data_IF_836177492100
#
_entry.id   IF_836177492100
#
_cell.length_a   1.000
_cell.length_b   1.000
_cell.length_c   1.000
_cell.angle_alpha   90.00
_cell.angle_beta   90.00
_cell.angle_gamma   90.00
#
_symmetry.space_group_name_H-M   'P 1'
#
loop_
_entity.id
_entity.type
_entity.pdbx_description
1 polymer ?
#
# COMPACT_ATOMS: atom_id res chain seq x y z
N UNK A 1 78.46 -38.06 -42.78
CA UNK A 1 79.22 -36.83 -41.84
C UNK A 1 77.62 -36.04 -41.67
N UNK A 2 76.99 -36.38 -40.40
CA UNK A 2 75.56 -35.25 -40.15
C UNK A 2 76.25 -34.59 -39.07
N UNK A 3 75.92 -32.66 -39.31
CA UNK A 3 76.10 -32.09 -38.19
C UNK A 3 74.76 -31.75 -37.18
N UNK A 4 74.85 -31.96 -35.87
CA UNK A 4 73.91 -31.85 -35.46
C UNK A 4 73.60 -30.36 -34.71
N UNK A 5 72.74 -29.14 -35.10
CA UNK A 5 72.70 -28.20 -34.70
C UNK A 5 71.70 -28.41 -33.28
N UNK A 6 71.95 -27.92 -31.88
CA UNK A 6 71.64 -27.80 -30.74
C UNK A 6 70.81 -26.13 -30.68
N UNK A 7 69.57 -26.40 -30.62
CA UNK A 7 68.62 -25.14 -30.17
C UNK A 7 68.54 -25.32 -28.94
N UNK A 8 69.28 -24.45 -28.54
CA UNK A 8 68.78 -23.99 -26.51
C UNK A 8 67.20 -22.83 -26.49
N UNK A 9 66.55 -22.97 -25.86
CA UNK A 9 65.10 -22.71 -25.59
C UNK A 9 65.53 -21.75 -24.15
N UNK A 10 65.34 -20.78 -24.66
CA UNK A 10 65.84 -20.29 -23.17
C UNK A 10 63.74 -20.12 -22.53
N UNK A 11 63.47 -20.06 -21.97
CA UNK A 11 61.86 -20.40 -21.36
C UNK A 11 62.31 -18.90 -20.03
N UNK A 12 61.72 -18.15 -20.15
CA UNK A 12 61.53 -16.48 -19.33
C UNK A 12 59.75 -17.06 -18.77
N UNK A 13 60.37 -17.66 -17.19
CA UNK A 13 59.34 -17.58 -16.35
C UNK A 13 58.81 -16.37 -16.14
N UNK A 14 57.70 -15.90 -16.21
CA UNK A 14 56.94 -15.05 -15.29
C UNK A 14 56.50 -15.23 -14.20
N UNK A 15 56.96 -15.23 -12.90
CA UNK A 15 56.78 -14.87 -11.49
C UNK A 15 55.65 -14.21 -11.50
N UNK A 16 54.17 -14.86 -11.54
CA UNK A 16 53.14 -13.92 -11.23
C UNK A 16 53.76 -13.48 -9.62
N UNK A 17 53.52 -12.31 -8.76
CA UNK A 17 53.54 -12.67 -7.42
C UNK A 17 52.28 -12.24 -7.00
N UNK A 18 51.39 -13.29 -6.38
CA UNK A 18 50.33 -12.98 -5.43
C UNK A 18 50.27 -12.30 -4.35
N UNK A 19 50.12 -11.21 -4.51
CA UNK A 19 49.94 -10.41 -3.09
C UNK A 19 48.67 -10.63 -2.52
N UNK A 20 48.74 -11.31 -1.67
CA UNK A 20 47.35 -11.87 -0.55
C UNK A 20 46.55 -9.60 -0.30
N UNK A 21 45.46 -10.15 -0.68
CA UNK A 21 44.44 -9.13 -0.66
C UNK A 21 44.72 -8.93 1.06
N UNK A 22 45.09 -7.66 0.93
CA UNK A 22 45.00 -7.24 2.64
C UNK A 22 43.28 -7.49 2.72
N UNK A 23 43.02 -7.93 4.45
CA UNK A 23 41.71 -8.25 4.70
C UNK A 23 41.06 -7.10 5.45
N UNK A 24 41.08 -5.95 4.41
CA UNK A 24 40.58 -4.32 5.15
C UNK A 24 39.53 -3.81 3.74
N UNK A 25 39.95 -4.19 2.93
CA UNK A 25 38.47 -4.00 1.74
C UNK A 25 37.23 -4.47 1.33
N UNK A 26 36.54 -5.27 2.55
CA UNK A 26 35.31 -5.72 2.57
C UNK A 26 34.69 -4.12 2.91
N UNK A 27 34.37 -3.34 2.13
CA UNK A 27 33.29 -2.32 2.01
C UNK A 27 32.33 -2.72 2.61
N UNK A 28 31.88 -2.42 3.88
CA UNK A 28 30.53 -2.40 4.66
C UNK A 28 29.75 -1.94 3.50
N UNK A 29 28.92 -3.22 2.47
CA UNK A 29 27.63 -2.52 1.78
C UNK A 29 27.15 -2.36 3.50
N UNK A 30 26.18 -1.04 3.61
CA UNK A 30 24.78 -0.90 4.60
C UNK A 30 23.76 -2.14 4.34
N UNK A 31 24.44 -2.83 5.37
CA UNK A 31 23.45 -4.56 5.98
C UNK A 31 22.21 -3.81 6.21
N UNK A 32 21.06 -4.10 4.99
CA UNK A 32 19.73 -3.95 5.13
C UNK A 32 19.44 -4.00 6.48
N UNK A 33 18.92 -3.15 7.17
CA UNK A 33 18.71 -3.10 8.31
C UNK A 33 17.06 -3.90 8.71
N UNK A 34 17.18 -5.15 8.86
CA UNK A 34 15.83 -6.33 8.72
C UNK A 34 15.70 -5.94 10.39
N UNK A 35 16.18 -5.50 11.44
CA UNK A 35 16.18 -5.42 12.61
C UNK A 35 14.43 -4.46 12.64
N UNK A 36 14.38 -3.35 12.05
CA UNK A 36 13.15 -2.54 12.40
C UNK A 36 12.02 -2.54 11.34
N UNK A 37 10.79 -2.45 11.92
CA UNK A 37 9.54 -2.58 10.95
C UNK A 37 9.54 -1.01 10.21
N UNK A 38 9.66 -0.40 8.79
CA UNK A 38 9.31 0.30 8.32
C UNK A 38 7.67 0.48 7.65
N UNK A 39 6.99 1.61 7.47
CA UNK A 39 5.82 1.65 7.40
C UNK A 39 6.33 3.19 5.88
N UNK A 40 5.42 2.86 4.84
CA UNK A 40 5.73 3.57 3.92
C UNK A 40 4.35 4.06 3.08
N UNK A 41 4.09 5.30 3.10
CA UNK A 41 3.04 5.76 2.54
C UNK A 41 3.01 6.16 1.29
N UNK A 42 1.81 5.62 0.13
CA UNK A 42 2.32 5.17 -1.09
C UNK A 42 1.08 6.34 -1.53
N UNK A 43 0.57 6.71 -1.25
CA UNK A 43 -0.49 7.79 -1.44
C UNK A 43 -1.79 7.34 -1.48
N UNK A 44 -3.36 8.09 -1.09
CA UNK A 44 -4.29 7.49 -1.22
C UNK A 44 -4.70 6.63 0.41
N UNK A 45 -4.48 5.17 0.36
CA UNK A 45 -4.79 4.15 0.95
C UNK A 45 -3.69 3.36 0.98
N UNK A 46 -2.91 3.67 0.05
CA UNK A 46 -1.66 2.93 -0.22
C UNK A 46 -0.36 3.04 1.11
N UNK A 47 0.33 1.64 1.20
CA UNK A 47 1.24 1.43 2.50
C UNK A 47 2.30 0.40 1.72
N UNK A 48 3.36 0.46 2.01
CA UNK A 48 4.27 -0.39 2.09
C UNK A 48 4.70 -0.37 3.28
N UNK A 49 4.51 -2.25 4.10
CA UNK A 49 5.18 -2.43 5.14
C UNK A 49 6.04 -3.56 5.20
N UNK A 50 7.68 -3.31 5.47
CA UNK A 50 8.14 -4.17 5.52
C UNK A 50 9.68 -4.09 6.83
N UNK A 51 10.05 -4.90 6.91
CA UNK A 51 11.19 -5.62 7.51
C UNK A 51 12.63 -5.73 6.43
N UNK A 52 12.54 -5.50 5.48
CA UNK A 52 13.05 -5.24 4.87
C UNK A 52 13.39 -6.77 3.92
N UNK A 53 12.90 -7.77 4.43
CA UNK A 53 12.83 -9.26 3.90
C UNK A 53 11.59 -9.31 3.30
N UNK A 54 10.46 -9.48 4.08
CA UNK A 54 9.23 -9.65 3.74
C UNK A 54 8.82 -7.73 3.38
N UNK A 55 7.49 -7.95 2.61
CA UNK A 55 7.07 -6.72 2.05
C UNK A 55 5.83 -6.81 1.76
N UNK A 56 4.97 -6.40 2.33
CA UNK A 56 3.48 -6.20 2.41
C UNK A 56 2.59 -4.73 2.02
N UNK A 57 2.18 -5.30 0.98
CA UNK A 57 1.27 -4.22 0.27
C UNK A 57 0.13 -3.96 0.60
N UNK A 58 -0.19 -2.67 0.94
CA UNK A 58 -1.69 -2.40 1.00
C UNK A 58 -2.05 -1.17 -0.29
N UNK A 59 -3.16 -1.71 -0.41
CA UNK A 59 -4.16 -0.75 -1.53
C UNK A 59 -3.02 -0.14 -2.48
N UNK A 60 -2.35 -0.56 -3.24
CA UNK A 60 -0.55 -0.21 -4.11
C UNK A 60 -1.73 0.61 -5.17
N UNK A 61 -2.03 2.30 -5.06
CA UNK A 61 -2.38 3.20 -6.28
C UNK A 61 -1.43 4.08 -6.26
N UNK A 62 -0.47 3.85 -7.51
CA UNK A 62 0.15 5.01 -7.84
C UNK A 62 -0.08 5.72 -9.45
N UNK A 63 -0.79 5.21 -9.87
CA UNK A 63 -1.16 5.55 -11.52
C UNK A 63 -1.67 6.99 -11.04
N UNK A 64 -2.47 7.71 -9.97
CA UNK A 64 -2.87 8.58 -9.66
C UNK A 64 -3.68 8.94 -11.03
N UNK A 65 -4.60 8.57 -11.37
CA UNK A 65 -5.68 8.69 -12.31
C UNK A 65 -6.03 9.98 -12.41
N UNK A 66 -5.74 10.67 -13.25
CA UNK A 66 -6.61 12.05 -13.41
C UNK A 66 -7.98 12.23 -14.10
N UNK A 67 -8.93 11.93 -13.04
CA UNK A 67 -10.15 11.73 -13.65
C UNK A 67 -10.98 13.37 -14.87
N UNK A 68 -11.87 12.75 -16.02
CA UNK A 68 -12.50 13.49 -16.39
C UNK A 68 -14.26 14.08 -15.54
N UNK A 69 -13.99 15.30 -14.29
CA UNK A 69 -14.99 15.25 -13.63
C UNK A 69 -16.57 16.06 -14.73
N UNK A 70 -16.61 16.15 -15.91
CA UNK A 70 -17.82 16.67 -16.89
C UNK A 70 -19.13 15.89 -16.40
N UNK A 71 -18.95 14.45 -15.76
CA UNK A 71 -19.53 13.37 -15.57
C UNK A 71 -19.89 12.44 -14.00
N UNK A 72 -19.11 13.37 -13.26
CA UNK A 72 -18.40 12.71 -11.97
C UNK A 72 -19.31 13.29 -10.61
N UNK A 73 -20.29 12.65 -10.67
CA UNK A 73 -20.52 13.49 -8.82
C UNK A 73 -20.24 13.49 -7.43
N UNK A 74 -18.71 12.95 -8.00
CA UNK A 74 -17.96 12.95 -6.80
C UNK A 74 -16.52 13.93 -6.89
N UNK A 75 -16.78 14.68 -8.12
CA UNK A 75 -16.01 15.28 -8.51
C UNK A 75 -15.72 16.79 -7.79
N UNK A 76 -16.64 17.01 -6.93
CA UNK A 76 -17.32 18.41 -5.73
C UNK A 76 -15.80 18.25 -5.19
N UNK A 77 -15.31 17.36 -4.75
CA UNK A 77 -13.77 17.36 -3.80
C UNK A 77 -12.14 17.03 -4.66
N UNK A 78 -12.31 17.05 -5.80
CA UNK A 78 -10.66 16.55 -6.53
C UNK A 78 -10.68 18.34 -7.23
N UNK A 79 -9.85 18.86 -6.48
CA UNK A 79 -9.27 20.05 -7.36
C UNK A 79 -8.42 19.51 -8.33
N UNK A 80 -8.59 20.24 -9.82
CA UNK A 80 -7.90 20.10 -11.32
C UNK A 80 -6.49 21.00 -10.74
N UNK A 81 -5.30 20.37 -11.16
CA UNK A 81 -4.50 21.45 -10.87
C UNK A 81 -4.25 22.10 -12.02
N UNK A 82 -4.21 23.61 -12.51
CA UNK A 82 -3.60 24.46 -13.71
C UNK A 82 -2.68 23.27 -14.27
N UNK A 83 -2.68 23.53 -15.70
CA UNK A 83 -2.03 23.07 -16.42
C UNK A 83 -1.64 21.81 -16.70
N UNK A 84 -2.70 20.92 -15.57
CA UNK A 84 -2.29 19.34 -15.98
C UNK A 84 -2.51 18.70 -17.28
N UNK A 85 -1.62 18.22 -17.95
CA UNK A 85 -1.12 17.63 -19.34
C UNK A 85 -1.74 15.86 -19.33
N UNK A 86 -1.91 15.69 -18.28
CA UNK A 86 -1.96 14.33 -18.31
C UNK A 86 -3.40 14.05 -18.76
N UNK A 87 -3.17 12.81 -19.44
CA UNK A 87 -4.77 12.28 -19.94
C UNK A 87 -5.69 12.22 -18.63
N UNK A 88 -7.34 12.90 -19.25
CA UNK A 88 -7.91 12.77 -18.18
C UNK A 88 -9.04 11.46 -18.81
N UNK A 89 -9.64 10.86 -17.90
CA UNK A 89 -9.83 9.50 -17.91
C UNK A 89 -11.71 9.86 -17.28
N UNK A 90 -12.87 9.22 -18.62
CA UNK A 90 -14.15 9.61 -18.23
C UNK A 90 -14.48 7.96 -17.73
N UNK A 91 -15.80 7.72 -17.66
CA UNK A 91 -16.15 6.11 -16.91
C UNK A 91 -16.00 5.01 -17.91
N UNK A 92 -15.92 5.65 -18.91
CA UNK A 92 -15.97 4.45 -20.39
C UNK A 92 -14.73 4.26 -20.84
N UNK A 93 -13.93 4.99 -20.39
CA UNK A 93 -12.20 4.73 -20.84
C UNK A 93 -11.67 3.45 -19.90
N UNK A 94 -10.80 3.03 -21.01
CA UNK A 94 -10.40 1.90 -20.27
C UNK A 94 -9.08 2.60 -19.51
N UNK A 95 -8.31 1.85 -18.62
CA UNK A 95 -7.54 2.52 -17.80
C UNK A 95 -6.14 2.35 -18.50
N UNK A 96 -5.51 3.33 -18.02
CA UNK A 96 -3.54 3.25 -18.24
C UNK A 96 -2.78 3.43 -17.08
N UNK A 97 -2.57 2.67 -16.93
CA UNK A 97 -1.22 2.38 -15.39
C UNK A 97 0.00 3.19 -15.82
N UNK A 98 0.55 4.04 -15.03
CA UNK A 98 1.30 4.37 -14.72
C UNK A 98 2.45 3.34 -14.51
N UNK A 99 2.93 2.55 -15.19
CA UNK A 99 3.95 1.31 -14.74
C UNK A 99 5.36 2.32 -14.26
N UNK A 100 5.75 3.62 -15.47
CA UNK A 100 7.14 3.95 -14.74
C UNK A 100 6.92 4.02 -13.49
N UNK A 101 6.38 5.19 -12.82
CA UNK A 101 6.16 5.81 -11.57
C UNK A 101 5.80 4.27 -10.38
N UNK A 102 5.15 2.97 -10.93
CA UNK A 102 5.06 1.65 -10.08
C UNK A 102 6.43 1.36 -9.86
N UNK A 103 7.19 1.21 -11.45
CA UNK A 103 8.17 0.42 -11.70
C UNK A 103 9.29 1.02 -10.62
N UNK A 104 9.48 2.76 -10.75
CA UNK A 104 10.43 3.13 -9.70
C UNK A 104 10.34 2.82 -8.34
N UNK A 105 8.90 3.01 -7.76
CA UNK A 105 9.15 2.75 -6.22
C UNK A 105 8.44 1.28 -5.74
N UNK A 106 7.50 0.29 -6.45
CA UNK A 106 7.69 -0.88 -6.01
C UNK A 106 8.52 -2.26 -6.47
N UNK A 107 9.61 -2.02 -6.11
CA UNK A 107 10.46 -3.10 -6.62
C UNK A 107 10.14 -4.61 -5.86
N UNK A 108 9.84 -4.86 -4.97
CA UNK A 108 9.52 -6.17 -4.30
C UNK A 108 7.89 -6.13 -3.74
N UNK A 109 7.20 -7.39 -4.00
CA UNK A 109 6.09 -7.77 -2.54
C UNK A 109 5.74 -8.98 -2.50
N UNK A 110 5.55 -9.45 -1.71
CA UNK A 110 5.50 -11.37 -0.97
C UNK A 110 3.70 -10.66 -0.93
N UNK A 111 3.00 -10.02 -0.61
CA UNK A 111 2.21 -9.95 -0.18
C UNK A 111 1.35 -8.79 -0.67
N UNK A 112 0.27 -8.73 -1.02
CA UNK A 112 -0.82 -7.42 -1.19
C UNK A 112 -2.35 -7.47 -0.79
N UNK A 113 -2.90 -6.64 0.52
CA UNK A 113 -3.82 -6.68 0.90
C UNK A 113 -4.51 -5.62 0.29
N UNK A 114 -5.80 -5.95 -0.07
CA UNK A 114 -6.74 -5.33 -0.81
C UNK A 114 -7.96 -4.54 0.34
N UNK A 115 -8.13 -3.92 0.61
CA UNK A 115 -9.49 -3.44 1.90
C UNK A 115 -10.74 -3.53 0.53
N UNK A 116 -10.97 -2.86 -0.30
CA UNK A 116 -12.04 -3.04 -1.54
C UNK A 116 -11.33 -2.45 -3.16
N UNK A 117 -12.31 -2.64 -3.63
CA UNK A 117 -12.23 -3.04 -4.94
C UNK A 117 -12.23 -1.65 -6.19
N UNK A 118 -12.51 -0.31 -5.41
CA UNK A 118 -12.40 0.87 -6.09
C UNK A 118 -11.26 1.06 -6.99
N UNK A 119 -11.33 1.93 -7.90
CA UNK A 119 -10.00 1.68 -8.49
C UNK A 119 -8.64 2.36 -7.79
N UNK A 120 -8.98 3.53 -6.94
CA UNK A 120 -7.56 4.31 -6.12
C UNK A 120 -7.43 3.13 -5.01
N UNK A 121 -7.66 2.28 -4.96
CA UNK A 121 -7.34 1.09 -4.21
C UNK A 121 -6.66 -0.31 -5.13
N UNK A 122 -7.14 -0.82 -5.78
CA UNK A 122 -7.05 -1.98 -6.46
C UNK A 122 -6.24 -1.97 -7.84
N UNK A 123 -6.37 -1.00 -8.77
CA UNK A 123 -6.09 -0.81 -10.14
C UNK A 123 -4.86 -1.17 -10.60
N UNK A 124 -3.71 -0.92 -9.77
CA UNK A 124 -2.24 -0.89 -10.08
C UNK A 124 -1.94 -2.18 -9.91
N UNK A 125 -2.73 -3.26 -8.68
CA UNK A 125 -2.95 -4.29 -8.26
C UNK A 125 -2.52 -5.50 -8.89
N UNK A 126 -3.28 -5.56 -10.21
CA UNK A 126 -3.07 -6.82 -11.22
C UNK A 126 -1.62 -6.97 -11.96
N UNK A 127 -1.37 -5.60 -11.84
CA UNK A 127 0.24 -5.67 -12.87
C UNK A 127 1.31 -5.37 -11.92
N UNK A 128 1.24 -5.08 -10.36
CA UNK A 128 2.36 -5.20 -9.73
C UNK A 128 2.41 -7.30 -9.21
N UNK A 129 0.92 -7.76 -8.55
CA UNK A 129 0.96 -8.36 -8.36
C UNK A 129 1.72 -9.61 -9.79
N UNK A 130 1.31 -9.51 -10.75
CA UNK A 130 2.24 -10.11 -12.28
C UNK A 130 3.30 -10.23 -12.54
N UNK A 131 4.08 -8.99 -11.95
CA UNK A 131 5.16 -8.37 -11.56
C UNK A 131 6.49 -9.16 -10.73
N UNK A 132 5.91 -9.25 -9.58
CA UNK A 132 6.30 -9.43 -8.37
C UNK A 132 6.39 -10.68 -8.14
N UNK A 133 5.36 -11.61 -8.74
CA UNK A 133 4.81 -12.91 -7.87
C UNK A 133 3.78 -12.87 -6.51
N UNK A 134 3.64 -11.47 -6.21
CA UNK A 134 2.94 -11.49 -4.95
C UNK A 134 1.49 -12.60 -4.96
N UNK A 135 1.21 -12.57 -3.39
CA UNK A 135 -0.28 -12.96 -3.55
C UNK A 135 -0.64 -12.09 -2.56
N UNK A 136 -1.89 -11.94 -3.20
CA UNK A 136 -3.18 -11.18 -3.45
C UNK A 136 -4.38 -11.51 -2.09
N UNK A 137 -4.66 -10.92 -1.55
CA UNK A 137 -5.75 -11.13 -0.23
C UNK A 137 -6.84 -9.75 -0.23
N UNK A 138 -7.80 -10.38 -0.30
CA UNK A 138 -8.79 -9.33 -0.80
C UNK A 138 -10.58 -9.99 -0.49
N UNK A 139 -11.80 -9.52 -1.19
CA UNK A 139 -12.49 -10.04 -0.72
C UNK A 139 -12.92 -10.31 -2.09
N UNK A 140 -13.79 -11.40 -2.82
CA UNK A 140 -14.05 -12.15 -3.63
C UNK A 140 -14.24 -10.94 -4.89
N UNK A 141 -14.58 -9.56 -4.44
CA UNK A 141 -14.60 -8.81 -6.26
C UNK A 141 -13.29 -8.58 -6.17
N UNK A 142 -12.15 -8.46 -5.54
CA UNK A 142 -10.81 -8.01 -5.37
C UNK A 142 -10.27 -9.21 -5.96
N UNK A 143 -10.40 -10.78 -6.09
CA UNK A 143 -10.21 -12.15 -6.86
C UNK A 143 -10.76 -11.97 -7.74
N UNK A 144 -11.92 -11.66 -8.38
CA UNK A 144 -12.58 -11.58 -9.71
C UNK A 144 -11.96 -10.75 -10.24
N UNK A 145 -11.00 -9.21 -10.08
CA UNK A 145 -10.34 -8.82 -11.04
C UNK A 145 -9.13 -9.98 -10.95
N UNK A 146 -8.93 -9.85 -10.14
CA UNK A 146 -6.97 -10.60 -10.26
C UNK A 146 -6.88 -11.92 -11.53
N UNK A 147 -8.19 -12.89 -11.07
CA UNK A 147 -8.92 -13.66 -12.21
C UNK A 147 -9.09 -12.76 -13.68
N UNK A 148 -9.59 -11.75 -14.05
CA UNK A 148 -9.75 -11.22 -15.04
C UNK A 148 -8.47 -10.60 -15.95
N UNK A 149 -7.73 -10.75 -14.78
CA UNK A 149 -6.16 -10.69 -15.33
C UNK A 149 -5.16 -11.37 -15.46
N UNK A 150 -5.89 -12.67 -15.15
CA UNK A 150 -5.00 -13.99 -15.25
C UNK A 150 -3.93 -14.30 -14.19
N UNK A 151 -3.94 -13.87 -12.93
CA UNK A 151 -3.35 -13.86 -12.23
C UNK A 151 -3.88 -15.13 -11.45
N UNK A 152 -3.14 -15.93 -11.47
CA UNK A 152 -3.11 -17.44 -10.88
C UNK A 152 -3.76 -17.35 -9.71
N UNK A 153 -4.93 -18.77 -9.56
CA UNK A 153 -5.39 -19.38 -8.17
C UNK A 153 -4.98 -19.46 -7.16
N UNK A 154 -3.53 -19.74 -6.94
CA UNK A 154 -2.72 -20.27 -6.35
C UNK A 154 -2.17 -18.57 -5.54
N UNK A 155 -2.15 -17.90 -6.08
CA UNK A 155 -1.97 -16.58 -5.80
C UNK A 155 -2.96 -15.65 -5.41
N UNK A 156 -4.07 -16.17 -5.17
CA UNK A 156 -5.55 -15.43 -5.01
C UNK A 156 -6.03 -16.49 -3.60
N UNK A 157 -6.19 -14.91 -2.28
CA UNK A 157 -6.40 -15.64 -1.06
C UNK A 157 -7.90 -14.97 -0.95
N UNK A 158 -9.15 -15.17 -1.57
CA UNK A 158 -10.39 -14.95 -1.13
C UNK A 158 -10.56 -14.58 0.59
N UNK A 159 -11.21 -13.92 0.93
CA UNK A 159 -11.52 -13.85 2.50
C UNK A 159 -12.58 -12.89 2.36
N UNK A 160 -13.50 -13.21 3.67
CA UNK A 160 -14.57 -12.37 3.80
C UNK A 160 -14.79 -11.60 5.22
N UNK A 161 -13.57 -11.83 6.17
CA UNK A 161 -13.79 -11.53 7.54
C UNK A 161 -14.34 -12.20 8.45
N UNK A 162 -13.20 -11.79 9.48
CA UNK A 162 -13.38 -13.30 10.76
C UNK A 162 -12.12 -13.80 10.64
N UNK A 163 -11.39 -14.23 8.94
CA UNK A 163 -10.34 -14.63 9.52
C UNK A 163 -9.21 -14.47 10.44
N UNK A 164 -8.40 -15.19 10.88
CA UNK A 164 -6.72 -14.79 11.13
C UNK A 164 -5.76 -16.19 11.08
N UNK A 165 -4.70 -15.79 9.98
CA UNK A 165 -3.81 -15.95 9.34
C UNK A 165 -2.88 -15.75 9.86
N UNK A 166 -2.10 -17.23 9.78
CA UNK A 166 -0.43 -16.99 10.20
C UNK A 166 0.46 -17.42 8.76
N UNK A 167 1.65 -16.11 8.28
CA UNK A 167 2.26 -16.34 7.11
C UNK A 167 3.60 -16.64 7.65
N UNK A 168 3.88 -16.62 9.38
CA UNK A 168 5.45 -17.01 9.44
C UNK A 168 6.00 -15.66 9.87
N UNK A 169 6.51 -14.90 8.82
CA UNK A 169 6.56 -13.68 8.94
C UNK A 169 5.97 -12.80 9.98
N UNK A 170 4.62 -12.73 9.70
CA UNK A 170 3.74 -11.70 10.23
C UNK A 170 2.32 -12.45 10.73
N UNK A 171 1.03 -12.12 11.29
CA UNK A 171 -0.02 -13.00 11.17
C UNK A 171 -0.68 -11.68 10.88
N UNK A 172 -2.35 -12.17 10.03
CA UNK A 172 -2.93 -10.88 9.97
C UNK A 172 -4.38 -11.42 9.91
N UNK A 173 -5.17 -11.07 10.89
CA UNK A 173 -7.03 -11.02 11.04
C UNK A 173 -7.35 -10.16 10.25
N UNK A 174 -8.59 -10.60 9.61
CA UNK A 174 -8.88 -10.14 8.86
C UNK A 174 -10.65 -9.51 9.25
N UNK A 175 -10.95 -8.19 9.10
CA UNK A 175 -12.88 -7.94 9.85
C UNK A 175 -12.82 -7.55 8.65
N UNK A 176 -14.60 -7.50 8.60
CA UNK A 176 -15.49 -6.93 8.18
C UNK A 176 -15.35 -5.45 8.29
N UNK A 177 -15.25 -4.46 7.40
CA UNK A 177 -15.34 -3.14 7.13
C UNK A 177 -16.62 -2.33 6.65
N UNK A 178 -16.56 -1.47 6.43
CA UNK A 178 -17.77 -0.22 5.83
C UNK A 178 -16.50 0.79 4.97
N UNK A 179 -17.39 0.95 3.71
CA UNK A 179 -16.97 2.25 2.81
C UNK A 179 -18.00 3.55 3.07
N UNK A 180 -17.10 4.58 3.55
CA UNK A 180 -17.76 5.93 3.74
C UNK A 180 -19.20 6.74 2.92
N UNK A 181 -19.67 6.45 3.49
CA UNK A 181 -20.85 7.06 2.89
C UNK A 181 -20.35 8.55 2.50
N UNK A 182 -21.00 8.64 0.76
CA UNK A 182 -20.77 10.25 0.58
C UNK A 182 -21.82 10.82 0.80
N UNK A 183 -22.09 11.96 -0.01
CA UNK A 183 -22.67 12.70 0.51
C UNK A 183 -24.42 12.03 0.33
N UNK A 184 -24.81 12.72 1.05
CA UNK A 184 -26.55 12.31 1.61
C UNK A 184 -26.59 10.68 2.49
N UNK A 185 -25.57 10.62 3.26
CA UNK A 185 -25.38 9.22 3.54
C UNK A 185 -25.68 8.03 2.38
N UNK A 186 -24.90 7.93 1.50
CA UNK A 186 -24.85 6.96 0.29
C UNK A 186 -23.73 6.64 0.34
N UNK A 187 -23.49 4.83 -0.24
CA UNK A 187 -22.38 4.86 -0.46
C UNK A 187 -22.24 4.64 -1.76
N UNK A 188 -20.86 5.05 -2.02
CA UNK A 188 -20.52 5.16 -3.72
C UNK A 188 -20.27 3.67 -4.06
N UNK A 189 -21.31 3.14 -5.13
CA UNK A 189 -21.30 2.03 -5.89
C UNK A 189 -20.75 0.75 -5.39
N UNK A 190 -21.72 0.63 -4.08
CA UNK A 190 -21.63 -0.37 -3.74
C UNK A 190 -22.37 -2.32 -4.09
N UNK A 191 -21.54 -2.04 -5.39
CA UNK A 191 -22.08 -3.56 -6.31
C UNK A 191 -21.04 -4.12 -5.74
N UNK A 192 -20.92 -5.55 -6.29
CA UNK A 192 -20.08 -6.83 -6.44
C UNK A 192 -19.49 -6.54 -8.25
N UNK A 193 -18.59 -7.32 -8.31
CA UNK A 193 -17.75 -7.53 -8.96
C UNK A 193 -17.44 -8.89 -9.49
N UNK A 194 -18.20 -9.04 -10.98
CA UNK A 194 -18.90 -10.75 -11.33
C UNK A 194 -17.40 -11.56 -11.83
N UNK A 195 -17.67 -12.85 -11.61
CA UNK A 195 -16.50 -13.91 -12.03
C UNK A 195 -15.97 -13.51 -13.40
N UNK A 196 -17.65 -12.94 -14.10
CA UNK A 196 -17.19 -13.27 -15.66
C UNK A 196 -16.80 -11.79 -16.26
N UNK A 197 -16.30 -10.83 -15.00
CA UNK A 197 -15.31 -9.52 -15.77
C UNK A 197 -14.18 -10.11 -16.28
N UNK A 198 -14.03 -9.36 -17.91
CA UNK A 198 -13.01 -9.91 -18.98
C UNK A 198 -12.33 -8.31 -18.57
N UNK A 199 -10.77 -8.29 -18.01
CA UNK A 199 -9.72 -7.54 -18.70
C UNK A 199 -9.80 -7.60 -20.04
N UNK A 200 -9.57 -5.88 -20.41
CA UNK A 200 -8.94 -4.76 -19.86
C UNK A 200 -9.64 -4.45 -19.47
N UNK A 201 -9.68 -3.51 -18.36
CA UNK A 201 -11.31 -2.80 -17.38
C UNK A 201 -11.54 -1.32 -17.67
N UNK A 202 -12.26 -0.24 -17.47
CA UNK A 202 -12.37 0.52 -17.64
C UNK A 202 -13.15 0.81 -16.55
N UNK A 203 -12.99 2.49 -16.29
CA UNK A 203 -13.04 3.14 -14.84
C UNK A 203 -14.17 2.67 -14.44
N UNK A 204 -15.38 2.89 -14.65
CA UNK A 204 -16.51 2.05 -14.29
C UNK A 204 -16.85 0.70 -13.74
N UNK A 205 -15.80 -0.28 -13.91
CA UNK A 205 -15.82 -1.43 -13.42
C UNK A 205 -15.28 -1.63 -12.38
N UNK A 206 -14.41 -0.92 -11.66
CA UNK A 206 -14.18 -0.63 -10.56
C UNK A 206 -15.16 -0.19 -9.43
N UNK A 207 -15.67 -1.24 -8.62
CA UNK A 207 -16.89 -1.00 -7.54
C UNK A 207 -16.60 -1.19 -6.10
N UNK A 208 -17.04 -1.22 -5.25
CA UNK A 208 -16.51 -1.18 -3.76
C UNK A 208 -16.04 -2.63 -3.69
N UNK A 209 -17.06 -3.48 -4.06
CA UNK A 209 -17.42 -5.08 -4.27
C UNK A 209 -17.12 -5.53 -2.71
N UNK A 210 -17.26 -5.04 -1.60
CA UNK A 210 -17.15 -5.69 0.11
C UNK A 210 -16.26 -4.74 0.54
N UNK A 211 -16.30 -3.94 2.11
CA UNK A 211 -15.14 -3.45 2.59
C UNK A 211 -14.18 -4.22 3.85
N UNK A 212 -13.28 -4.24 3.69
CA UNK A 212 -12.41 -4.87 5.02
C UNK A 212 -11.28 -3.98 5.51
N UNK A 213 -11.14 -4.48 6.71
CA UNK A 213 -10.06 -4.00 7.93
C UNK A 213 -9.39 -5.19 8.07
N UNK A 214 -7.86 -4.59 8.09
CA UNK A 214 -6.97 -5.86 8.59
C UNK A 214 -6.21 -5.18 9.74
N UNK A 215 -6.14 -6.31 10.64
CA UNK A 215 -5.25 -6.26 12.06
C UNK A 215 -3.64 -7.24 11.43
N UNK A 216 -2.93 -6.28 11.14
CA UNK A 216 -0.94 -7.12 10.60
C UNK A 216 -0.42 -6.90 12.37
N UNK A 217 -0.14 -8.56 12.71
CA UNK A 217 0.78 -8.57 13.76
C UNK A 217 2.40 -8.78 13.25
N UNK A 218 2.85 -7.60 12.88
CA UNK A 218 4.18 -7.81 12.64
C UNK A 218 5.63 -7.20 13.24
N UNK A 219 6.83 -7.76 13.37
CA UNK A 219 7.78 -7.79 14.10
C UNK A 219 7.39 -7.00 15.83
N UNK A 220 6.91 -7.54 16.42
CA UNK A 220 5.95 -7.16 17.55
C UNK A 220 5.36 -5.93 18.13
N UNK A 221 4.73 -5.58 16.66
CA UNK A 221 3.88 -4.19 16.87
C UNK A 221 2.23 -5.00 16.54
N UNK A 222 1.21 -4.44 16.50
CA UNK A 222 0.21 -4.65 15.80
C UNK A 222 -0.25 -3.50 15.22
N UNK A 223 -0.90 -3.55 14.03
CA UNK A 223 -1.30 -2.45 13.10
C UNK A 223 -2.27 -2.75 12.76
N UNK A 224 -3.27 -1.15 12.82
CA UNK A 224 -4.88 -1.81 12.61
C UNK A 224 -4.83 -0.90 11.32
N UNK A 225 -5.56 -1.14 10.01
CA UNK A 225 -5.68 -0.46 8.83
C UNK A 225 -6.90 -0.13 7.99
N UNK A 226 -7.08 0.65 7.82
CA UNK A 226 -8.30 1.27 7.42
C UNK A 226 -8.41 1.62 5.53
N UNK A 227 -9.49 0.80 5.16
CA UNK A 227 -9.26 1.68 3.33
C UNK A 227 -10.26 2.88 2.86
N UNK A 228 -10.98 2.67 4.05
CA UNK A 228 -12.14 4.00 4.09
C UNK A 228 -12.42 4.97 5.02
N UNK A 229 -13.20 5.54 5.63
CA UNK A 229 -13.79 6.38 6.74
C UNK A 229 -14.71 5.75 7.54
N UNK A 230 -15.14 4.70 7.46
CA UNK A 230 -16.21 3.93 8.16
C UNK A 230 -15.56 2.44 8.53
N UNK A 231 -16.22 2.31 9.73
CA UNK A 231 -16.43 0.87 10.13
C UNK A 231 -17.38 0.10 11.10
N UNK A 232 -17.18 -1.20 11.37
CA UNK A 232 -18.05 -1.31 11.98
C UNK A 232 -17.43 -2.00 13.42
N UNK A 233 -17.92 -1.52 14.75
CA UNK A 233 -17.44 -1.01 15.30
C UNK A 233 -17.32 -2.48 16.32
N UNK A 234 -18.80 -3.18 16.14
CA UNK A 234 -18.32 -4.57 16.86
C UNK A 234 -17.13 -5.67 16.44
N UNK A 235 -16.38 -5.48 15.34
CA UNK A 235 -15.64 -6.11 14.57
C UNK A 235 -14.42 -5.75 15.04
N UNK A 236 -13.81 -4.38 15.83
CA UNK A 236 -12.96 -3.91 16.19
C UNK A 236 -12.89 -4.03 17.95
N UNK A 237 -14.13 -4.64 18.31
CA UNK A 237 -14.12 -4.94 20.05
C UNK A 237 -13.01 -5.66 20.50
N UNK A 238 -12.15 -5.49 21.08
CA UNK A 238 -10.75 -6.00 22.08
C UNK A 238 -9.61 -6.37 20.83
N UNK A 239 -9.41 -5.38 20.04
CA UNK A 239 -8.63 -4.90 19.81
C UNK A 239 -7.55 -4.07 20.73
N UNK A 240 -6.08 -4.23 20.57
CA UNK A 240 -5.48 -3.14 20.86
C UNK A 240 -4.55 -3.13 20.09
N UNK A 241 -4.07 -2.30 19.03
CA UNK A 241 -3.07 -2.14 18.00
C UNK A 241 -2.51 -1.09 18.77
N UNK A 242 -0.79 -0.95 18.36
CA UNK A 242 -0.29 0.14 18.93
C UNK A 242 -0.21 1.55 17.85
N UNK A 243 -0.14 1.05 16.54
CA UNK A 243 -0.08 2.09 15.44
C UNK A 243 -1.54 1.53 14.65
N UNK A 244 -2.38 2.95 14.62
CA UNK A 244 -3.81 2.80 13.73
C UNK A 244 -3.67 3.40 12.28
N UNK A 245 -3.49 2.82 11.24
CA UNK A 245 -3.96 3.70 10.27
C UNK A 245 -5.43 4.10 9.75
N UNK A 246 -5.79 5.45 10.34
CA UNK A 246 -6.86 5.71 10.06
C UNK A 246 -7.45 6.27 8.85
N UNK A 247 -8.76 6.46 8.15
CA UNK A 247 -8.83 7.38 6.93
C UNK A 247 -8.90 8.47 7.45
N UNK A 248 -8.86 10.02 7.02
CA UNK A 248 -9.11 10.96 7.28
C UNK A 248 -9.73 12.00 6.56
N UNK A 249 -10.24 11.46 5.67
CA UNK A 249 -10.90 12.40 4.70
C UNK A 249 -12.08 12.77 4.89
N UNK A 250 -13.07 14.33 4.49
CA UNK A 250 -13.72 14.51 5.05
C UNK A 250 -14.73 14.17 4.63
N UNK A 251 -15.28 12.93 3.81
CA UNK A 251 -16.19 11.91 4.35
C UNK A 251 -16.90 11.05 5.72
N UNK A 252 -15.51 11.38 6.41
CA UNK A 252 -15.83 10.75 8.01
C UNK A 252 -16.79 12.00 8.85
N UNK A 253 -17.08 12.97 8.24
CA UNK A 253 -17.68 13.88 9.03
C UNK A 253 -19.47 13.20 8.84
N UNK A 254 -19.32 12.27 7.71
CA UNK A 254 -20.83 11.21 7.52
C UNK A 254 -20.88 10.96 8.72
N UNK A 255 -20.12 9.98 9.89
CA UNK A 255 -20.25 9.11 10.76
C UNK A 255 -20.08 10.05 12.11
N UNK A 256 -20.97 9.44 12.31
CA UNK A 256 -21.54 10.11 14.57
C UNK A 256 -19.87 10.04 15.04
N UNK A 257 -19.47 11.02 15.42
CA UNK A 257 -18.50 10.78 16.32
C UNK A 257 -17.35 9.84 16.29
N UNK A 258 -17.14 10.31 14.62
CA UNK A 258 -15.95 9.04 14.01
C UNK A 258 -14.90 8.22 14.81
N UNK A 259 -13.99 9.59 15.28
CA UNK A 259 -12.62 9.78 15.54
C UNK A 259 -12.93 9.14 17.00
N UNK A 260 -14.06 9.77 18.31
CA UNK A 260 -13.78 9.48 18.99
C UNK A 260 -14.49 7.89 19.41
N UNK A 261 -15.64 7.48 18.27
CA UNK A 261 -15.66 5.84 18.76
C UNK A 261 -14.90 5.26 18.26
N UNK A 262 -13.92 5.32 17.08
CA UNK A 262 -12.51 4.56 17.01
C UNK A 262 -11.57 4.61 17.58
N UNK A 263 -11.32 5.60 17.97
CA UNK A 263 -9.84 5.57 19.34
C UNK A 263 -10.44 5.06 20.42
N UNK A 264 -11.92 5.02 21.08
CA UNK A 264 -12.57 4.09 21.90
C UNK A 264 -12.57 2.55 21.63
N UNK A 265 -12.86 2.48 20.62
CA UNK A 265 -12.88 0.85 20.32
C UNK A 265 -11.83 0.37 20.43
N UNK A 266 -10.58 0.83 19.67
CA UNK A 266 -9.32 -0.03 19.61
C UNK A 266 -8.43 0.41 20.26
N UNK A 267 -9.06 0.73 21.91
CA UNK A 267 -8.15 0.98 23.26
C UNK A 267 -6.90 2.51 23.45
N UNK A 268 -7.53 3.20 22.35
CA UNK A 268 -6.64 4.23 21.98
C UNK A 268 -5.60 4.20 21.91
N UNK A 269 -4.88 3.87 20.28
CA UNK A 269 -3.32 3.24 19.67
C UNK A 269 -2.80 4.30 20.41
N UNK A 270 -1.42 4.23 20.64
CA UNK A 270 -0.43 5.18 21.31
C UNK A 270 0.27 5.96 19.58
N UNK A 271 -0.15 5.37 18.34
CA UNK A 271 0.45 6.36 17.37
C UNK A 271 -0.83 5.81 16.63
N UNK A 272 -1.23 7.10 15.90
CA UNK A 272 -2.42 7.32 14.31
C UNK A 272 -1.37 7.98 13.28
N UNK A 273 -2.09 7.81 12.15
CA UNK A 273 -1.39 7.99 11.07
C UNK A 273 -2.70 8.16 9.94
N UNK A 274 -2.37 8.85 9.53
CA UNK A 274 -3.98 9.54 8.78
C UNK A 274 -3.66 8.81 7.22
N UNK A 275 -4.41 8.18 6.80
CA UNK A 275 -4.66 7.83 5.20
C UNK A 275 -5.65 8.42 4.11
N UNK A 276 -5.70 7.70 3.23
CA UNK A 276 -6.69 8.57 2.21
C UNK A 276 -6.95 10.24 2.35
N UNK A 277 -6.34 10.62 2.60
CA UNK A 277 -6.28 12.25 3.27
C UNK A 277 -5.58 13.40 2.08
N UNK A 278 -5.15 12.45 1.30
CA UNK A 278 -4.16 13.31 0.14
C UNK A 278 -5.20 13.30 -1.32
N UNK A 279 -4.71 14.39 -2.28
CA UNK A 279 -5.35 14.81 -3.59
C UNK A 279 -4.92 13.39 -4.44
N UNK A 280 -5.43 12.17 -4.51
CA UNK A 280 -4.86 11.44 -5.47
C UNK A 280 -5.27 11.14 -6.83
N UNK A 281 -5.64 12.59 -7.22
CA UNK A 281 -5.82 12.46 -8.45
C UNK A 281 -5.06 13.49 -9.42
N UNK A 282 -3.91 13.96 -8.80
CA UNK A 282 -2.65 14.98 -8.91
C UNK A 282 -2.11 14.22 -8.79
N UNK A 283 -0.65 14.49 -9.53
CA UNK A 283 0.35 14.01 -9.37
C UNK A 283 1.34 14.05 -8.09
N UNK A 284 2.39 13.02 -7.82
CA UNK A 284 2.81 13.13 -6.53
C UNK A 284 3.68 14.39 -6.32
N UNK A 285 4.09 14.73 -7.58
CA UNK A 285 5.25 16.53 -6.98
C UNK A 285 4.43 17.76 -6.89
N UNK A 286 2.79 17.80 -7.17
CA UNK A 286 2.06 18.72 -7.20
C UNK A 286 1.84 18.91 -5.38
N UNK A 287 1.47 20.12 -5.09
CA UNK A 287 0.83 20.96 -3.84
C UNK A 287 0.12 20.21 -3.03
N UNK A 288 -0.16 19.32 -1.47
CA UNK A 288 -1.04 18.91 -0.96
C UNK A 288 -1.23 19.57 0.21
N UNK A 289 -1.16 21.01 0.08
CA UNK A 289 -1.73 21.87 0.95
C UNK A 289 -3.21 22.13 1.68
N UNK A 290 -3.73 22.33 0.53
CA UNK A 290 -5.22 21.79 1.14
C UNK A 290 -5.33 21.08 1.48
N UNK A 291 -5.40 19.61 1.06
CA UNK A 291 -5.43 18.22 2.11
C UNK A 291 -4.66 18.18 3.59
N UNK A 292 -3.46 19.04 3.69
CA UNK A 292 -2.72 18.71 4.77
C UNK A 292 -3.58 19.90 5.59
N UNK A 293 -3.88 20.87 5.08
CA UNK A 293 -4.80 22.31 5.98
C UNK A 293 -6.18 21.23 6.40
N UNK A 294 -6.71 20.92 5.65
CA UNK A 294 -8.41 19.70 6.03
C UNK A 294 -7.70 18.41 7.09
N UNK A 295 -6.59 18.13 7.05
CA UNK A 295 -6.03 17.33 8.28
C UNK A 295 -6.29 17.92 9.95
N UNK A 296 -6.59 19.63 9.76
CA UNK A 296 -6.38 19.96 10.80
C UNK A 296 -7.60 19.89 11.53
N UNK A 297 -9.08 19.51 11.35
CA UNK A 297 -9.80 19.12 12.05
C UNK A 297 -9.73 17.66 12.70
N UNK A 298 -9.09 16.31 11.63
CA UNK A 298 -8.64 15.13 12.00
C UNK A 298 -8.12 15.50 13.44
N UNK A 299 -6.59 16.06 13.30
CA UNK A 299 -6.03 15.67 14.75
C UNK A 299 -7.03 16.29 15.12
N UNK A 300 -7.27 17.35 15.55
CA UNK A 300 -7.98 18.11 16.98
C UNK A 300 -9.51 16.77 17.46
N UNK A 301 -9.89 16.12 16.54
CA UNK A 301 -11.18 15.32 16.68
C UNK A 301 -9.77 14.42 17.28
N UNK A 302 -8.98 13.74 17.12
CA UNK A 302 -8.21 12.67 17.38
C UNK A 302 -7.46 13.39 18.72
N UNK A 303 -7.15 14.20 19.26
CA UNK A 303 -6.47 14.88 20.47
C UNK A 303 -7.46 15.09 21.04
N UNK A 304 -8.65 15.25 20.82
CA UNK A 304 -9.56 15.43 21.80
C UNK A 304 -9.88 14.21 22.49
N UNK A 305 -10.16 13.05 21.37
CA UNK A 305 -10.87 11.78 21.57
C UNK A 305 -9.19 10.89 22.61
N UNK A 306 -8.09 11.06 22.62
CA UNK A 306 -6.84 10.65 22.98
C UNK A 306 -5.56 11.99 23.25
N UNK A 307 -5.47 12.72 24.24
CA UNK A 307 -4.64 13.62 24.43
C UNK A 307 -3.08 12.92 24.17
N UNK A 308 -3.05 11.89 24.18
CA UNK A 308 -1.64 11.12 24.66
C UNK A 308 -1.29 10.13 23.44
N UNK A 309 -1.92 9.93 22.08
CA UNK A 309 -1.81 9.23 21.40
C UNK A 309 -1.33 10.70 19.95
N UNK A 310 -0.32 9.40 19.66
CA UNK A 310 1.11 10.56 18.56
C UNK A 310 0.67 10.61 17.50
N UNK A 311 0.39 11.73 16.77
CA UNK A 311 -0.20 11.44 15.26
C UNK A 311 1.04 12.08 14.31
N UNK A 312 1.31 11.24 13.41
CA UNK A 312 2.03 11.30 12.16
C UNK A 312 1.76 11.36 10.80
N UNK A 313 1.83 12.45 10.38
CA UNK A 313 2.15 12.69 9.33
C UNK A 313 2.68 12.15 8.72
N UNK A 314 2.28 10.96 7.19
CA UNK A 314 3.40 10.38 6.49
C UNK A 314 3.70 11.40 5.43
N UNK A 315 5.00 11.39 4.78
CA UNK A 315 5.59 11.82 3.10
C UNK A 315 5.70 11.15 2.35
N UNK A 316 5.32 11.25 1.08
CA UNK A 316 5.18 10.03 -0.02
C UNK A 316 6.57 9.32 -0.10
N UNK A 317 7.04 8.35 -0.15
CA UNK A 317 7.79 7.08 0.04
C UNK A 317 9.20 7.08 1.31
N UNK A 318 8.88 8.60 2.02
CA UNK A 318 9.64 8.38 3.03
C UNK A 318 9.25 7.37 4.50
N UNK A 319 9.95 6.30 4.70
CA UNK A 319 9.94 5.40 5.78
C UNK A 319 10.04 5.80 7.21
N UNK A 320 8.64 5.68 7.80
CA UNK A 320 8.43 5.53 8.87
C UNK A 320 8.80 4.05 9.73
N UNK A 321 10.11 4.41 10.51
CA UNK A 321 10.89 3.67 11.31
C UNK A 321 10.33 3.49 12.41
N UNK A 322 10.01 2.04 12.92
CA UNK A 322 9.77 1.23 14.26
C UNK A 322 10.34 0.59 14.56
N UNK A 323 11.51 0.71 15.90
CA UNK A 323 11.86 -0.56 16.84
C UNK A 323 11.43 -1.84 16.66
N UNK A 324 11.60 -2.94 16.94
CA UNK A 324 11.61 -4.51 16.81
C UNK A 324 11.06 -4.59 18.40
N UNK A 325 9.73 -4.68 18.79
CA UNK A 325 9.07 -5.46 20.04
C UNK A 325 9.58 -6.16 20.46
N UNK A 326 10.38 -6.42 21.22
CA UNK A 326 10.03 -8.18 22.09
C UNK A 326 8.76 -8.30 22.55
N UNK A 327 8.25 -8.75 22.52
CA UNK A 327 7.16 -9.59 22.94
C UNK A 327 6.97 -9.80 24.82
#
# INVERSE_FOLDING_TARGET
>A
MKSCISICMITAGLLFSFRPVSKLEMLHQPGIDTSNLKIIYLGTAGWEITDGKTVILIDPYLSRLRRNYSSDPDSVSLSSIPNDTRKAFGDNDFIELDTVTINQHIKKADYILVHHAHRDHIMDVPYIAGKTGAIVIGHESTANIMRAYNLPEEKIITVKGGEDYEFGAFSLKIMQGLHSPLDEKRYFDSRTISKDLKAPLRVKDYVEGGSLVFLIRFKGHQIVTFGSMNYIEKELEGLHPDIAIIGANQSRNEIYDYCGRLMRVLNYPAIVIPTHWDNFTIPYNSSQAEQVRQLGSFKKEIQKASPKTKIIIPEYFEPIIFPVRNK
#
